data_IF_121885582383
#
_entry.id   IF_121885582383
#
_cell.length_a   1.000
_cell.length_b   1.000
_cell.length_c   1.000
_cell.angle_alpha   90.00
_cell.angle_beta   90.00
_cell.angle_gamma   90.00
#
_symmetry.space_group_name_H-M   'P 1'
#
loop_
_entity.id
_entity.type
_entity.pdbx_description
1 polymer ?
#
# COMPACT_ATOMS: atom_id res chain seq x y z
N UNK A 1 40.05 19.28 -22.83
CA UNK A 1 41.56 18.62 -22.17
C UNK A 1 40.55 18.24 -20.94
N UNK A 2 40.42 17.13 -20.29
CA UNK A 2 40.98 15.58 -20.82
C UNK A 2 40.02 14.98 -20.92
N UNK A 3 39.89 13.88 -22.19
CA UNK A 3 39.10 12.39 -22.63
C UNK A 3 40.06 11.64 -21.27
N UNK A 4 39.21 11.09 -19.98
CA UNK A 4 39.40 10.60 -19.30
C UNK A 4 38.81 8.94 -19.98
N UNK A 5 39.62 8.06 -20.68
CA UNK A 5 39.13 6.99 -20.72
C UNK A 5 38.41 5.90 -19.98
N UNK A 6 38.38 5.48 -20.53
CA UNK A 6 37.68 4.22 -19.14
C UNK A 6 38.57 3.24 -18.04
N UNK A 7 38.45 3.95 -16.89
CA UNK A 7 39.13 3.78 -16.23
C UNK A 7 40.16 4.62 -15.77
N UNK A 8 40.09 5.75 -15.47
CA UNK A 8 40.41 6.95 -14.51
C UNK A 8 40.18 6.70 -13.13
N UNK A 9 41.26 7.13 -12.59
CA UNK A 9 40.66 7.74 -10.94
C UNK A 9 40.44 9.03 -11.03
N UNK A 10 39.17 9.75 -10.13
CA UNK A 10 38.26 10.41 -10.04
C UNK A 10 39.22 11.27 -8.38
N UNK A 11 39.47 12.54 -8.59
CA UNK A 11 39.49 12.93 -7.49
C UNK A 11 38.68 13.45 -6.31
N UNK A 12 38.60 13.51 -5.12
CA UNK A 12 37.75 14.04 -4.46
C UNK A 12 36.79 14.95 -4.81
N UNK A 13 37.48 15.82 -5.28
CA UNK A 13 36.52 16.99 -6.04
C UNK A 13 35.53 16.92 -7.01
N UNK A 14 36.06 16.12 -8.07
CA UNK A 14 35.36 15.53 -8.87
C UNK A 14 33.80 15.04 -8.89
N UNK A 15 34.32 14.01 -7.70
CA UNK A 15 33.55 12.98 -6.72
C UNK A 15 32.54 14.25 -6.66
N UNK A 16 32.53 14.79 -5.85
CA UNK A 16 31.45 15.97 -4.53
C UNK A 16 30.78 16.83 -6.09
N UNK A 17 31.46 16.85 -7.07
CA UNK A 17 31.09 17.83 -8.18
C UNK A 17 29.88 16.83 -8.70
N UNK A 18 30.16 15.80 -9.40
CA UNK A 18 29.62 15.14 -9.78
C UNK A 18 28.43 15.04 -9.32
N UNK A 19 28.56 14.38 -7.76
CA UNK A 19 27.34 13.83 -6.82
C UNK A 19 26.52 14.92 -6.97
N UNK A 20 26.53 15.74 -6.72
CA UNK A 20 25.97 17.26 -6.61
C UNK A 20 24.93 17.56 -7.89
N UNK A 21 26.13 17.62 -9.06
CA UNK A 21 25.26 17.55 -10.86
C UNK A 21 24.02 16.50 -10.75
N UNK A 22 24.10 15.40 -10.21
CA UNK A 22 23.53 14.06 -10.37
C UNK A 22 22.49 14.36 -9.87
N UNK A 23 22.91 14.79 -8.04
CA UNK A 23 21.69 15.17 -7.52
C UNK A 23 20.32 16.68 -7.91
N UNK A 24 20.78 17.00 -7.93
CA UNK A 24 20.76 18.29 -9.16
C UNK A 24 19.60 18.39 -10.24
N UNK A 25 20.18 17.48 -11.09
CA UNK A 25 19.20 16.91 -12.38
C UNK A 25 18.00 16.08 -11.41
N UNK A 26 18.18 15.30 -10.94
CA UNK A 26 17.32 14.01 -10.52
C UNK A 26 16.13 14.84 -9.68
N UNK A 27 16.53 15.76 -8.51
CA UNK A 27 15.44 16.70 -7.65
C UNK A 27 14.70 17.37 -8.52
N UNK A 28 15.21 18.09 -10.00
CA UNK A 28 14.30 18.88 -10.54
C UNK A 28 13.91 18.12 -12.06
N UNK A 29 13.30 16.60 -11.99
CA UNK A 29 12.87 15.54 -12.58
C UNK A 29 13.71 14.78 -13.36
N UNK A 30 15.05 15.23 -13.91
CA UNK A 30 15.80 15.41 -15.16
C UNK A 30 16.09 13.87 -15.00
N UNK A 31 15.86 12.58 -14.26
CA UNK A 31 16.61 11.06 -14.99
C UNK A 31 17.52 10.87 -15.14
N UNK A 32 16.71 10.73 -16.58
CA UNK A 32 18.04 10.56 -17.92
C UNK A 32 19.12 11.68 -17.66
N UNK A 33 19.08 13.19 -17.58
CA UNK A 33 19.98 13.54 -17.44
C UNK A 33 21.40 13.20 -15.91
N UNK A 34 20.39 13.17 -15.17
CA UNK A 34 21.18 12.15 -13.88
C UNK A 34 21.92 11.12 -14.10
N UNK A 35 21.19 10.34 -14.85
CA UNK A 35 21.50 8.95 -15.55
C UNK A 35 23.13 9.01 -16.25
N UNK A 36 23.35 10.47 -17.13
CA UNK A 36 24.39 10.51 -18.39
C UNK A 36 25.31 10.74 -17.29
N UNK A 37 25.00 11.62 -16.43
CA UNK A 37 26.89 12.50 -15.45
C UNK A 37 26.95 11.71 -14.34
N UNK A 38 26.20 10.17 -13.93
CA UNK A 38 26.77 9.47 -12.73
C UNK A 38 27.48 8.85 -13.89
N UNK A 39 27.77 8.15 -15.11
CA UNK A 39 28.71 7.64 -15.46
C UNK A 39 30.31 7.23 -15.07
N UNK A 40 31.44 8.53 -14.98
CA UNK A 40 31.72 8.71 -14.84
C UNK A 40 32.39 8.05 -13.44
N UNK A 41 31.66 7.94 -12.61
CA UNK A 41 31.30 7.18 -10.90
C UNK A 41 31.41 5.94 -11.69
N UNK A 42 30.38 5.33 -11.96
CA UNK A 42 30.43 3.97 -12.64
C UNK A 42 31.28 3.34 -13.34
N UNK A 43 32.13 4.13 -14.18
CA UNK A 43 33.48 3.97 -14.81
C UNK A 43 34.61 3.42 -14.06
N UNK A 44 34.40 4.31 -12.68
CA UNK A 44 35.55 4.42 -11.91
C UNK A 44 34.89 3.48 -10.79
N UNK A 45 34.40 2.74 -10.30
CA UNK A 45 33.25 1.86 -9.27
C UNK A 45 34.55 0.69 -8.61
N UNK A 46 35.19 0.00 -9.74
CA UNK A 46 35.89 -1.23 -9.53
C UNK A 46 37.06 -0.91 -9.15
N UNK A 47 37.59 0.35 -9.63
CA UNK A 47 39.13 0.87 -9.32
C UNK A 47 39.30 1.33 -7.97
N UNK A 48 38.15 2.37 -7.33
CA UNK A 48 38.57 3.55 -6.45
C UNK A 48 36.68 2.69 -5.36
N UNK A 49 37.35 2.53 -4.16
CA UNK A 49 35.84 2.51 -3.09
C UNK A 49 34.83 3.74 -3.00
N UNK A 50 35.96 5.18 -3.04
CA UNK A 50 34.90 6.06 -3.33
C UNK A 50 33.87 6.12 -4.13
N UNK A 51 34.51 6.06 -5.25
CA UNK A 51 33.20 6.46 -6.29
C UNK A 51 32.13 5.21 -6.12
N UNK A 52 32.65 4.24 -5.53
CA UNK A 52 31.26 3.27 -5.52
C UNK A 52 30.27 3.60 -4.48
N UNK A 53 31.04 4.28 -3.05
CA UNK A 53 30.14 4.92 -2.02
C UNK A 53 29.40 5.84 -2.56
N UNK A 54 29.69 6.55 -3.43
CA UNK A 54 29.22 7.96 -4.35
C UNK A 54 28.20 7.42 -5.14
N UNK A 55 28.00 6.08 -5.88
CA UNK A 55 27.16 5.53 -6.30
C UNK A 55 25.96 4.86 -5.66
N UNK A 56 26.44 4.32 -4.11
CA UNK A 56 25.38 3.74 -3.30
C UNK A 56 24.38 5.19 -2.86
N UNK A 57 25.16 5.89 -2.42
CA UNK A 57 24.69 7.62 -1.83
C UNK A 57 23.79 8.29 -2.95
N UNK A 58 23.85 7.90 -4.41
CA UNK A 58 23.24 8.54 -5.64
C UNK A 58 21.67 7.69 -6.18
N UNK A 59 21.99 6.15 -5.29
CA UNK A 59 20.82 5.10 -5.09
C UNK A 59 20.39 5.31 -4.39
N UNK A 60 20.77 6.02 -2.95
CA UNK A 60 19.76 5.87 -1.75
C UNK A 60 19.43 7.34 -1.77
N UNK A 61 19.67 8.23 -2.74
CA UNK A 61 18.83 9.51 -2.59
C UNK A 61 17.47 9.26 -4.11
N UNK A 62 17.42 8.57 -4.45
CA UNK A 62 16.44 8.05 -5.01
C UNK A 62 16.81 8.87 -6.70
N UNK A 63 18.40 9.44 -6.89
CA UNK A 63 18.42 9.77 -8.19
C UNK A 63 18.29 9.12 -9.61
N UNK A 64 17.51 7.95 -9.27
CA UNK A 64 17.98 7.00 -11.13
C UNK A 64 16.68 6.66 -10.93
N UNK A 65 16.68 6.23 -12.28
CA UNK A 65 15.14 4.56 -12.57
C UNK A 65 15.60 3.63 -11.69
N UNK A 66 14.89 2.96 -10.71
CA UNK A 66 14.51 2.04 -10.41
C UNK A 66 15.77 0.71 -11.11
N UNK A 67 15.36 0.52 -12.52
CA UNK A 67 16.04 -0.42 -12.78
C UNK A 67 17.17 -0.08 -13.11
N UNK A 68 18.02 1.10 -14.10
CA UNK A 68 19.08 1.69 -13.83
C UNK A 68 19.94 1.36 -12.34
N UNK A 69 19.19 2.02 -11.43
CA UNK A 69 19.48 1.53 -9.78
C UNK A 69 20.10 -0.01 -9.17
N UNK A 70 19.32 -0.97 -9.51
CA UNK A 70 19.43 -2.07 -9.15
C UNK A 70 20.74 -2.60 -10.45
N UNK A 71 20.91 -2.13 -11.77
CA UNK A 71 21.98 -2.38 -12.49
C UNK A 71 23.27 -2.09 -12.04
N UNK A 72 23.01 -0.88 -10.66
CA UNK A 72 24.09 -0.12 -9.86
C UNK A 72 24.83 -0.90 -8.91
N UNK A 73 23.81 -1.37 -8.31
CA UNK A 73 23.72 -2.36 -6.94
C UNK A 73 24.71 -3.39 -7.29
N UNK A 74 24.04 -4.50 -8.34
CA UNK A 74 24.96 -5.15 -8.92
C UNK A 74 26.01 -5.20 -9.10
N UNK A 75 26.57 -4.31 -9.98
CA UNK A 75 28.20 -3.42 -10.41
C UNK A 75 29.00 -3.24 -9.61
N UNK A 76 28.07 -3.08 -8.60
CA UNK A 76 28.97 -2.48 -7.31
C UNK A 76 29.17 -3.89 -6.38
N UNK A 77 28.31 -4.25 -6.20
CA UNK A 77 28.40 -5.78 -5.55
C UNK A 77 29.29 -6.41 -5.84
N UNK A 78 29.04 -6.93 -7.64
CA UNK A 78 30.55 -7.87 -7.83
C UNK A 78 31.45 -7.15 -7.87
N UNK A 79 32.03 -5.75 -8.00
CA UNK A 79 33.48 -5.11 -7.86
C UNK A 79 34.01 -5.16 -6.57
N UNK A 80 32.91 -5.31 -5.33
CA UNK A 80 33.58 -5.21 -4.25
C UNK A 80 32.90 -6.53 -3.30
N UNK A 81 32.69 -7.99 -3.63
CA UNK A 81 32.61 -9.05 -2.93
C UNK A 81 33.12 -9.09 -1.73
N UNK A 82 34.18 -8.88 -1.23
CA UNK A 82 34.67 -8.97 0.15
C UNK A 82 34.57 -7.39 1.12
N UNK A 83 33.86 -6.74 0.56
CA UNK A 83 34.15 -5.03 1.52
C UNK A 83 33.09 -5.15 1.97
N UNK A 84 33.25 -5.28 3.40
CA UNK A 84 31.54 -5.06 4.45
C UNK A 84 31.04 -3.79 4.87
N UNK A 85 32.13 -2.94 4.53
CA UNK A 85 31.63 -1.44 4.46
C UNK A 85 30.37 -0.78 3.32
N UNK A 86 30.83 -1.45 1.80
CA UNK A 86 30.18 -1.50 0.66
C UNK A 86 28.87 -2.20 1.02
N UNK A 87 29.03 -3.75 1.59
CA UNK A 87 27.89 -4.47 1.52
C UNK A 87 26.56 -3.48 2.46
N UNK A 88 27.59 -3.25 3.94
CA UNK A 88 26.40 -2.57 4.85
C UNK A 88 25.80 -1.28 4.00
N UNK A 89 26.01 -0.84 2.86
CA UNK A 89 25.55 0.21 2.25
C UNK A 89 24.54 0.10 1.28
N UNK A 90 24.89 -0.99 0.39
CA UNK A 90 24.10 -2.02 -0.53
C UNK A 90 22.82 -2.15 -0.49
N UNK A 91 23.20 -2.74 1.31
CA UNK A 91 21.98 -3.42 2.03
C UNK A 91 20.78 -2.28 2.57
N UNK A 92 21.38 -1.12 2.77
CA UNK A 92 20.63 -0.07 3.03
C UNK A 92 19.97 0.55 1.74
N UNK A 93 20.95 0.55 0.68
CA UNK A 93 20.32 0.97 -0.76
C UNK A 93 19.37 0.18 -1.57
N UNK A 94 18.61 -1.00 -1.20
CA UNK A 94 17.56 -2.20 -1.29
C UNK A 94 16.34 -1.46 -1.23
N UNK A 95 16.28 -0.86 -0.27
CA UNK A 95 14.67 -0.27 0.10
C UNK A 95 14.49 0.93 -1.04
N UNK A 96 15.75 1.90 -1.17
CA UNK A 96 15.41 2.56 -2.32
C UNK A 96 15.06 2.19 -3.96
N UNK A 97 15.29 0.72 -4.18
CA UNK A 97 15.21 0.24 -5.44
C UNK A 97 13.68 -0.60 -5.29
N UNK A 98 13.36 -1.07 -4.07
CA UNK A 98 12.32 -1.45 -3.66
C UNK A 98 11.05 -0.53 -4.26
N UNK A 99 9.23 -1.24 -4.99
CA UNK A 99 8.70 -0.91 -5.58
C UNK A 99 7.76 -0.11 -4.51
N UNK A 100 7.98 0.89 -3.76
CA UNK A 100 7.23 1.87 -2.91
C UNK A 100 5.89 1.43 -3.65
N UNK A 101 5.07 2.01 -5.22
CA UNK A 101 4.32 2.45 -5.37
C UNK A 101 3.34 1.30 -5.09
N UNK A 102 4.43 -0.27 -4.86
CA UNK A 102 3.33 -1.28 -4.80
C UNK A 102 3.82 -1.63 -3.03
N UNK A 103 3.66 -0.77 -2.23
CA UNK A 103 4.17 -1.29 -0.62
C UNK A 103 3.80 -2.82 -0.82
N UNK A 104 2.48 -2.78 -1.23
CA UNK A 104 2.09 -4.52 -1.01
C UNK A 104 2.78 -5.72 -1.97
N UNK A 105 3.07 -5.31 -2.70
CA UNK A 105 4.54 -6.34 -3.66
C UNK A 105 4.29 -7.27 -2.82
N UNK A 106 4.42 -8.46 -3.93
CA UNK A 106 5.23 -10.08 -3.46
C UNK A 106 6.61 -9.41 -3.32
N UNK A 107 7.38 -10.13 -2.67
CA UNK A 107 9.19 -10.42 -2.63
C UNK A 107 10.19 -9.88 -4.07
N UNK A 108 10.96 -9.06 -3.67
CA UNK A 108 11.62 -8.75 -4.77
C UNK A 108 12.32 -10.28 -5.81
N UNK A 109 11.93 -10.32 -6.79
CA UNK A 109 12.22 -11.48 -7.13
C UNK A 109 14.42 -10.69 -7.76
N UNK A 110 14.65 -9.65 -8.10
CA UNK A 110 15.79 -9.71 -8.55
C UNK A 110 16.74 -10.04 -7.45
N UNK A 111 17.94 -11.02 -7.69
CA UNK A 111 18.77 -11.89 -7.19
C UNK A 111 19.83 -10.84 -6.40
N UNK A 112 19.68 -9.45 -7.06
CA UNK A 112 20.83 -8.80 -5.69
C UNK A 112 20.09 -8.25 -4.46
N UNK A 113 19.04 -8.61 -4.31
CA UNK A 113 18.55 -8.59 -3.02
C UNK A 113 18.96 -9.78 -2.25
N UNK A 114 18.84 -11.47 -2.79
CA UNK A 114 19.11 -12.26 -1.87
C UNK A 114 20.77 -11.99 -1.60
N UNK A 115 21.68 -11.66 -2.88
CA UNK A 115 22.89 -11.91 -3.03
C UNK A 115 23.61 -10.90 -1.68
N UNK A 116 22.51 -9.30 -1.71
CA UNK A 116 23.11 -8.49 -0.46
C UNK A 116 22.63 -8.92 0.72
N UNK A 117 22.01 -9.48 1.01
CA UNK A 117 21.58 -10.41 1.89
C UNK A 117 22.60 -11.58 2.51
N UNK A 118 22.75 -12.65 2.16
CA UNK A 118 23.14 -13.84 2.17
C UNK A 118 24.72 -13.23 3.02
N UNK A 119 25.44 -12.28 2.00
CA UNK A 119 26.79 -11.22 2.14
C UNK A 119 26.49 -10.80 3.60
N UNK A 120 25.59 -10.37 3.85
CA UNK A 120 25.62 -8.90 5.06
C UNK A 120 25.48 -10.34 6.17
N UNK A 121 24.52 -11.36 6.23
CA UNK A 121 24.40 -12.61 7.34
C UNK A 121 25.67 -12.96 7.42
N UNK A 122 26.93 -13.21 6.49
CA UNK A 122 27.87 -14.05 6.39
C UNK A 122 29.03 -12.83 7.32
N UNK A 123 29.39 -11.68 6.73
CA UNK A 123 29.45 -10.67 7.52
C UNK A 123 29.01 -10.16 8.94
N UNK A 124 28.01 -10.68 9.29
CA UNK A 124 27.54 -9.94 10.97
C UNK A 124 28.37 -11.33 11.50
N UNK A 125 28.25 -12.32 11.23
CA UNK A 125 28.94 -13.44 11.60
C UNK A 125 30.57 -13.37 11.94
N UNK A 126 31.21 -12.31 10.53
CA UNK A 126 32.52 -12.34 10.90
C UNK A 126 32.69 -11.25 11.83
N UNK A 127 32.23 -10.25 12.31
CA UNK A 127 32.49 -9.05 12.26
C UNK A 127 31.85 -9.31 13.62
N UNK A 128 30.98 -10.42 14.47
CA UNK A 128 30.54 -9.80 15.60
C UNK A 128 31.44 -9.07 16.84
N UNK A 129 31.36 -7.92 17.28
CA UNK A 129 31.92 -7.62 18.36
C UNK A 129 33.19 -6.47 18.16
N UNK A 130 32.70 -6.55 16.65
CA UNK A 130 33.83 -5.59 15.46
C UNK A 130 33.19 -4.16 15.99
N UNK A 131 33.98 -2.84 15.77
CA UNK A 131 33.67 -1.38 14.97
C UNK A 131 32.81 -1.80 13.79
N UNK A 132 32.63 -2.38 12.74
CA UNK A 132 31.93 -3.03 11.95
C UNK A 132 31.01 -3.49 12.00
N UNK A 133 30.50 -4.35 13.06
CA UNK A 133 29.06 -4.66 13.31
C UNK A 133 27.98 -3.79 13.34
N UNK A 134 27.87 -2.23 13.82
CA UNK A 134 26.68 -1.58 13.48
C UNK A 134 26.22 -1.44 11.92
N UNK A 135 27.43 -1.17 11.17
CA UNK A 135 26.71 -0.80 10.05
C UNK A 135 26.81 -2.02 9.17
N UNK A 136 27.23 -3.22 9.55
CA UNK A 136 26.55 -4.26 8.87
C UNK A 136 25.71 -5.00 9.07
N UNK A 137 25.01 -5.07 10.78
CA UNK A 137 23.55 -5.22 11.50
C UNK A 137 22.53 -4.27 10.74
N UNK A 138 22.86 -3.23 10.48
CA UNK A 138 22.19 -1.89 9.60
C UNK A 138 21.70 -2.07 8.26
N UNK A 139 22.68 -2.91 7.68
CA UNK A 139 22.39 -3.06 6.10
C UNK A 139 21.72 -4.92 6.04
N UNK A 140 22.17 -5.77 7.09
CA UNK A 140 21.20 -6.33 7.02
C UNK A 140 19.83 -6.87 7.73
N UNK A 141 19.30 -5.56 8.69
CA UNK A 141 18.33 -5.53 9.32
C UNK A 141 17.13 -5.17 7.93
N UNK A 142 17.58 -4.37 7.11
CA UNK A 142 17.00 -3.51 6.58
C UNK A 142 16.90 -4.65 4.73
N UNK A 143 18.06 -5.27 4.72
CA UNK A 143 18.21 -6.13 3.65
C UNK A 143 16.62 -7.41 3.65
N UNK A 144 17.66 -8.19 4.85
CA UNK A 144 16.30 -8.77 5.29
C UNK A 144 14.62 -8.82 5.26
N UNK A 145 14.32 -7.38 5.93
CA UNK A 145 12.96 -6.25 5.72
C UNK A 145 12.48 -6.74 4.26
N UNK A 146 13.27 -6.25 3.39
CA UNK A 146 13.11 -6.40 2.04
C UNK A 146 12.93 -7.70 1.63
N UNK A 147 13.88 -8.51 1.59
CA UNK A 147 13.26 -9.87 1.08
C UNK A 147 12.58 -10.65 2.14
N UNK A 148 11.27 -10.02 2.04
CA UNK A 148 10.31 -11.00 2.32
C UNK A 148 10.20 -11.43 3.97
N UNK A 149 9.33 -11.85 4.34
CA UNK A 149 8.27 -12.46 5.96
C UNK A 149 9.54 -13.99 6.23
N UNK A 150 10.06 -14.35 5.25
CA UNK A 150 10.58 -15.23 5.56
C UNK A 150 12.19 -15.29 6.15
N UNK A 151 12.58 -13.76 6.10
CA UNK A 151 13.72 -13.33 6.85
C UNK A 151 13.79 -12.40 8.40
N UNK A 152 12.03 -12.33 8.43
CA UNK A 152 11.55 -12.23 9.87
C UNK A 152 12.20 -12.09 11.18
N UNK A 153 12.92 -13.27 11.22
CA UNK A 153 13.84 -13.47 12.57
C UNK A 153 15.13 -12.51 12.55
N UNK A 154 15.83 -12.21 11.36
CA UNK A 154 16.74 -12.42 11.40
C UNK A 154 17.11 -10.92 11.31
N UNK A 155 16.11 -10.08 10.53
CA UNK A 155 15.74 -8.45 10.50
C UNK A 155 15.36 -7.83 11.94
N UNK A 156 14.34 -9.07 12.59
CA UNK A 156 14.17 -8.68 14.42
C UNK A 156 15.32 -8.62 15.35
N UNK A 157 16.08 -9.98 15.11
CA UNK A 157 17.57 -10.03 16.11
C UNK A 157 18.31 -8.89 15.66
N UNK A 158 18.55 -8.58 14.46
CA UNK A 158 19.53 -7.04 14.02
C UNK A 158 19.22 -5.83 14.85
N UNK A 159 17.50 -5.46 14.31
CA UNK A 159 17.08 -3.97 14.96
C UNK A 159 17.31 -4.10 16.25
N UNK A 160 16.76 -5.21 16.86
CA UNK A 160 17.21 -5.58 18.32
C UNK A 160 18.52 -5.63 18.76
N UNK A 161 19.52 -6.31 18.06
CA UNK A 161 20.60 -5.40 18.63
C UNK A 161 21.41 -4.68 18.04
N UNK A 162 21.03 -3.83 17.17
CA UNK A 162 21.28 -2.30 17.17
C UNK A 162 21.15 -1.22 18.39
N UNK A 163 19.68 -1.61 18.73
CA UNK A 163 19.11 -0.94 20.34
C UNK A 163 19.80 -1.01 21.25
N UNK A 164 20.56 -2.52 21.62
CA UNK A 164 20.89 -3.02 22.42
C UNK A 164 22.72 -2.16 22.31
N UNK A 165 23.41 -2.13 21.01
CA UNK A 165 24.13 -1.32 21.07
C UNK A 165 24.53 0.17 21.46
N UNK A 166 23.51 0.36 20.28
CA UNK A 166 23.22 2.07 20.60
C UNK A 166 22.23 2.34 21.28
N UNK A 167 21.85 2.50 22.55
CA UNK A 167 20.36 2.63 23.49
C UNK A 167 19.55 3.79 22.54
N UNK A 168 20.46 5.10 22.78
CA UNK A 168 20.25 6.36 22.51
C UNK A 168 20.52 6.59 20.85
N UNK A 169 20.54 5.86 20.32
CA UNK A 169 20.39 6.22 18.44
C UNK A 169 18.71 6.05 18.23
N UNK A 170 17.93 6.96 18.12
CA UNK A 170 16.69 7.02 18.07
C UNK A 170 16.34 6.44 16.45
N UNK A 171 17.09 6.46 15.14
CA UNK A 171 17.24 5.97 14.35
C UNK A 171 16.74 4.35 14.46
N UNK A 172 17.88 3.57 15.25
CA UNK A 172 17.41 2.16 15.50
C UNK A 172 16.30 1.94 16.07
N UNK A 173 15.59 2.21 16.76
CA UNK A 173 14.55 2.50 17.59
C UNK A 173 13.19 2.70 16.66
N UNK A 174 13.39 3.67 15.59
CA UNK A 174 12.56 4.15 14.35
C UNK A 174 12.34 3.12 13.41
N UNK A 175 13.57 2.56 13.15
CA UNK A 175 13.87 0.93 12.26
C UNK A 175 13.09 0.09 12.71
N UNK A 176 13.30 -0.11 13.81
CA UNK A 176 12.99 -1.18 14.50
C UNK A 176 11.01 -1.23 14.56
N UNK A 177 10.76 0.14 15.15
CA UNK A 177 9.23 0.19 14.87
C UNK A 177 8.68 0.34 13.25
N UNK A 178 9.23 0.53 12.16
CA UNK A 178 9.03 0.29 11.36
C UNK A 178 8.61 -0.94 10.84
N UNK A 179 9.67 -1.95 11.19
CA UNK A 179 9.86 -3.27 11.41
C UNK A 179 8.62 -3.61 11.53
N UNK A 180 8.00 -3.30 12.73
CA UNK A 180 6.88 -4.10 13.52
C UNK A 180 5.37 -3.81 12.61
N UNK A 181 5.48 -2.25 12.95
CA UNK A 181 4.77 -1.67 11.21
C UNK A 181 3.88 -2.72 10.47
N UNK A 182 4.77 -2.79 10.08
CA UNK A 182 4.81 -3.88 8.30
C UNK A 182 4.35 -5.05 8.52
N UNK A 183 4.73 -5.38 9.59
CA UNK A 183 4.21 -7.00 10.16
C UNK A 183 3.18 -7.12 10.93
N UNK A 184 2.71 -6.09 11.36
CA UNK A 184 1.12 -5.75 11.87
C UNK A 184 1.49 -6.05 13.50
N UNK A 185 2.74 -5.59 14.22
CA UNK A 185 3.18 -6.22 15.58
C UNK A 185 2.99 -5.07 16.42
N UNK A 186 1.63 -3.98 15.80
CA UNK A 186 1.77 -2.66 16.21
C UNK A 186 1.76 -1.93 18.15
N UNK A 187 1.31 -3.35 18.43
CA UNK A 187 2.30 -2.73 20.35
C UNK A 187 3.41 -2.64 20.30
N UNK A 188 4.19 -3.65 19.59
CA UNK A 188 5.91 -3.58 19.74
C UNK A 188 6.11 -2.29 18.96
N UNK A 189 5.49 -1.99 17.87
CA UNK A 189 5.89 -0.89 16.98
C UNK A 189 5.61 0.46 17.98
N UNK A 190 4.24 0.53 18.53
CA UNK A 190 4.54 1.76 19.83
C UNK A 190 5.46 1.60 20.21
N UNK A 191 5.88 0.69 21.13
CA UNK A 191 6.86 0.45 22.44
C UNK A 191 7.87 1.46 21.73
N UNK A 192 8.70 0.82 20.40
CA UNK A 192 9.99 1.13 19.64
C UNK A 192 9.86 2.80 19.05
N UNK A 193 8.81 2.84 18.84
CA UNK A 193 8.43 4.29 18.04
C UNK A 193 8.80 5.64 19.41
N UNK A 194 8.00 5.24 20.54
CA UNK A 194 8.04 5.85 21.56
C UNK A 194 9.38 6.35 22.11
N UNK A 195 10.48 5.10 22.36
CA UNK A 195 11.93 5.41 22.21
C UNK A 195 12.00 6.39 21.66
N UNK A 196 12.26 6.23 20.24
CA UNK A 196 12.88 6.73 19.32
C UNK A 196 12.69 8.08 19.99
N UNK A 197 10.71 8.54 19.73
CA UNK A 197 10.72 9.80 20.29
C UNK A 197 10.68 10.80 21.13
N UNK A 198 11.35 9.88 22.37
CA UNK A 198 11.47 10.35 23.45
C UNK A 198 13.42 10.47 23.52
N UNK A 199 13.99 10.51 22.78
CA UNK A 199 15.32 10.56 22.43
C UNK A 199 15.58 11.76 21.68
N UNK A 200 14.53 12.27 21.15
CA UNK A 200 14.63 13.59 20.39
C UNK A 200 13.89 14.66 21.09
N UNK A 201 14.48 16.15 20.90
CA UNK A 201 14.02 17.37 21.86
C UNK A 201 12.63 17.58 21.09
N UNK A 202 13.08 17.77 19.46
CA UNK A 202 12.37 18.41 18.68
C UNK A 202 11.66 17.30 18.06
N UNK A 203 10.16 17.43 17.63
CA UNK A 203 9.36 16.48 16.91
C UNK A 203 9.84 16.01 15.70
N UNK A 204 10.08 14.83 15.30
CA UNK A 204 10.51 14.09 14.26
C UNK A 204 9.46 13.89 13.62
N UNK A 205 8.74 14.12 12.40
CA UNK A 205 7.47 14.21 11.64
C UNK A 205 7.09 12.62 11.54
N UNK A 206 8.52 11.43 10.70
CA UNK A 206 8.77 10.50 10.66
C UNK A 206 8.77 9.58 11.83
N UNK A 207 8.75 9.95 13.10
CA UNK A 207 8.60 9.21 14.11
C UNK A 207 7.04 9.04 14.65
N UNK A 208 6.67 10.81 14.41
CA UNK A 208 5.28 11.05 14.86
C UNK A 208 4.06 9.99 13.99
N UNK A 209 4.33 10.03 12.46
CA UNK A 209 3.77 9.24 11.43
C UNK A 209 3.69 7.70 11.85
N UNK A 210 4.74 6.79 12.14
CA UNK A 210 5.38 5.49 12.71
C UNK A 210 4.07 5.15 13.82
N UNK A 211 4.56 6.35 14.81
CA UNK A 211 3.96 5.91 16.53
C UNK A 211 2.16 6.18 16.08
N UNK A 212 1.77 7.29 15.06
CA UNK A 212 0.31 6.90 15.20
C UNK A 212 -0.44 6.49 14.45
N UNK A 213 0.48 5.60 13.16
CA UNK A 213 -0.52 4.53 12.65
C UNK A 213 -0.11 3.22 13.61
N UNK A 214 0.95 2.83 14.23
CA UNK A 214 1.19 1.89 15.00
C UNK A 214 0.00 1.77 16.35
N UNK A 215 -0.31 2.98 17.11
CA UNK A 215 -1.03 3.59 17.90
C UNK A 215 -2.67 3.07 17.62
N UNK A 216 -2.45 3.49 16.03
CA UNK A 216 -3.87 3.56 15.85
C UNK A 216 -4.65 1.79 15.44
N UNK A 217 -3.40 1.01 14.78
CA UNK A 217 -3.38 -0.39 14.90
C UNK A 217 -3.46 -1.19 15.74
N UNK A 218 -2.86 -0.53 16.78
CA UNK A 218 -3.05 -1.46 17.97
C UNK A 218 -4.09 -1.41 18.57
N UNK A 219 -4.80 -0.20 18.20
CA UNK A 219 -6.10 0.30 18.75
C UNK A 219 -6.11 1.24 20.04
N UNK A 220 -4.63 1.28 20.32
CA UNK A 220 -4.59 2.87 21.25
C UNK A 220 -4.97 4.16 21.04
N UNK A 221 -6.36 3.66 21.07
CA UNK A 221 -7.36 5.39 20.57
C UNK A 221 -6.90 6.57 21.59
N UNK A 222 -6.15 7.05 22.78
CA UNK A 222 -5.90 7.78 23.72
C UNK A 222 -4.42 8.19 23.34
N UNK A 223 -3.43 7.45 22.86
CA UNK A 223 -2.44 7.65 22.03
C UNK A 223 -2.48 8.01 20.67
N UNK A 224 -3.16 7.13 20.04
CA UNK A 224 -3.48 7.93 18.57
C UNK A 224 -3.88 8.84 18.64
N UNK A 225 -4.68 9.58 18.76
CA UNK A 225 -5.52 10.82 19.41
C UNK A 225 -4.68 11.93 19.81
N UNK A 226 -4.00 11.56 20.25
CA UNK A 226 -2.51 12.58 21.03
C UNK A 226 -1.24 12.96 20.01
N UNK A 227 -1.13 11.71 19.77
CA UNK A 227 -0.41 11.58 18.43
C UNK A 227 -0.86 12.40 17.34
N UNK A 228 -1.86 12.70 16.65
CA UNK A 228 -2.57 13.33 15.73
C UNK A 228 -3.07 14.28 15.99
N UNK A 229 -3.54 14.93 16.98
CA UNK A 229 -3.18 16.32 17.84
C UNK A 229 -2.04 16.96 17.61
N UNK A 230 -1.01 16.29 18.76
CA UNK A 230 0.34 16.97 17.82
C UNK A 230 1.10 16.76 16.94
N UNK A 231 0.31 16.07 15.46
CA UNK A 231 0.24 16.89 14.55
C UNK A 231 -0.36 17.60 13.52
N UNK A 232 -0.99 18.38 15.00
CA UNK A 232 -2.15 19.12 14.00
C UNK A 232 -3.22 19.32 13.43
N UNK A 233 -3.56 17.87 13.46
CA UNK A 233 -5.00 17.06 13.28
C UNK A 233 -6.04 17.64 14.02
N UNK A 234 -7.20 17.62 13.05
CA UNK A 234 -8.20 18.41 13.72
C UNK A 234 -9.70 17.04 13.78
N UNK A 235 -9.01 16.45 15.00
CA UNK A 235 -9.81 15.00 15.36
C UNK A 235 -10.04 14.63 16.45
N UNK A 236 -10.98 14.17 16.77
CA UNK A 236 -11.87 13.56 18.20
C UNK A 236 -11.64 12.05 18.24
N UNK A 237 -12.20 11.40 19.09
CA UNK A 237 -12.40 9.79 19.19
C UNK A 237 -13.86 9.63 19.15
N UNK A 238 -14.27 9.38 17.70
CA UNK A 238 -15.19 8.97 17.27
C UNK A 238 -15.71 7.01 17.02
N UNK A 239 -16.88 7.18 15.89
CA UNK A 239 -17.68 6.39 15.55
C UNK A 239 -17.21 4.42 15.64
N UNK A 240 -16.06 4.39 15.76
CA UNK A 240 -15.63 2.86 15.98
C UNK A 240 -14.38 3.04 17.28
N UNK A 241 -14.51 4.12 18.39
CA UNK A 241 -13.55 4.14 19.45
C UNK A 241 -11.82 4.07 19.23
N UNK A 242 -11.66 4.81 17.80
CA UNK A 242 -10.69 5.06 16.99
C UNK A 242 -10.66 7.03 16.93
N UNK A 243 -9.79 7.34 16.60
CA UNK A 243 -9.84 8.71 15.67
C UNK A 243 -10.22 9.01 14.50
N UNK A 244 -11.50 9.93 14.23
CA UNK A 244 -12.24 10.05 13.96
C UNK A 244 -12.61 11.69 13.19
N UNK A 245 -12.38 12.24 12.14
CA UNK A 245 -12.07 13.51 11.64
C UNK A 245 -12.49 13.75 10.18
N UNK A 246 -12.41 14.89 9.53
CA UNK A 246 -13.32 15.43 8.33
C UNK A 246 -12.28 15.12 7.29
N UNK A 247 -12.04 14.58 6.30
CA UNK A 247 -10.97 14.23 5.43
C UNK A 247 -11.22 14.10 3.93
N UNK A 248 -10.49 14.76 3.11
CA UNK A 248 -10.43 14.26 1.82
C UNK A 248 -11.02 12.87 1.64
N UNK A 249 -11.48 12.66 0.04
CA UNK A 249 -12.03 11.14 -0.10
C UNK A 249 -10.31 10.89 -0.60
N UNK A 250 -10.42 9.28 -0.32
CA UNK A 250 -9.46 8.91 -1.01
C UNK A 250 -9.54 7.62 -1.48
N UNK A 251 -8.41 6.95 -2.22
CA UNK A 251 -8.72 5.57 -2.29
C UNK A 251 -7.71 4.44 -2.16
N UNK A 252 -8.28 3.07 -1.83
CA UNK A 252 -6.95 2.27 -1.49
C UNK A 252 -7.58 0.90 -2.12
N UNK A 253 -6.11 0.23 -2.61
CA UNK A 253 -5.98 -0.08 -3.16
C UNK A 253 -6.04 -1.92 -2.32
N UNK A 254 -6.87 -1.98 -1.74
CA UNK A 254 -7.07 -3.67 -1.30
C UNK A 254 -6.05 -4.45 -1.46
N UNK A 255 -6.33 -5.45 -0.83
CA UNK A 255 -5.60 -6.85 -1.19
C UNK A 255 -6.45 -7.72 -0.16
N UNK A 256 -6.33 -9.47 -0.77
CA UNK A 256 -6.99 -10.31 -0.01
C UNK A 256 -5.98 -10.41 1.08
N UNK A 257 -4.90 -10.37 0.66
CA UNK A 257 -3.72 -10.36 2.03
C UNK A 257 -3.06 -9.05 2.54
N UNK A 258 -3.87 -8.22 3.65
CA UNK A 258 -3.33 -6.98 3.37
C UNK A 258 -1.80 -7.09 4.32
N UNK A 259 -0.75 -6.56 4.34
CA UNK A 259 0.70 -6.28 4.56
C UNK A 259 0.78 -6.69 5.56
N UNK A 260 0.06 -6.04 6.71
CA UNK A 260 0.44 -6.45 7.97
C UNK A 260 0.30 -7.72 8.59
N UNK A 261 -1.16 -8.40 7.48
CA UNK A 261 -1.76 -9.75 7.94
C UNK A 261 -1.23 -10.99 6.70
N UNK A 262 0.08 -10.70 6.19
CA UNK A 262 0.79 -11.90 5.53
C UNK A 262 1.37 -12.79 6.32
N UNK A 263 1.95 -13.57 5.61
CA UNK A 263 2.76 -14.86 6.26
C UNK A 263 4.00 -15.01 5.68
N UNK A 264 5.06 -15.83 5.97
CA UNK A 264 6.12 -16.45 5.39
C UNK A 264 5.45 -17.63 4.41
N UNK A 265 4.52 -18.10 4.28
CA UNK A 265 3.55 -19.08 3.14
C UNK A 265 2.77 -18.59 2.15
N UNK A 266 2.53 -17.07 2.35
CA UNK A 266 1.66 -16.23 1.58
C UNK A 266 2.09 -14.87 2.26
N UNK A 267 3.27 -14.37 1.34
CA UNK A 267 3.44 -12.93 1.20
C UNK A 267 3.56 -12.35 0.01
N UNK A 268 2.20 -12.71 -0.26
CA UNK A 268 1.83 -11.93 -1.23
C UNK A 268 0.23 -11.01 -1.46
N UNK A 269 0.32 -10.22 -2.03
CA UNK A 269 -0.95 -9.44 -2.02
C UNK A 269 -2.27 -10.52 -2.19
N UNK A 270 -2.21 -11.55 -3.13
CA UNK A 270 -3.53 -12.27 -3.83
C UNK A 270 -3.99 -11.35 -4.70
N UNK A 271 -5.49 -11.33 -4.79
CA UNK A 271 -6.18 -10.56 -5.48
C UNK A 271 -6.42 -9.17 -4.60
N UNK A 272 -6.41 -8.22 -5.89
CA UNK A 272 -6.30 -6.81 -5.47
C UNK A 272 -7.97 -5.93 -6.35
N UNK A 273 -8.14 -5.10 -5.34
CA UNK A 273 -9.41 -3.98 -6.06
C UNK A 273 -8.90 -2.55 -5.61
N UNK A 274 -8.95 -1.82 -6.57
CA UNK A 274 -8.86 -0.42 -6.20
C UNK A 274 -10.56 0.70 -5.62
N UNK A 275 -10.37 1.14 -4.56
CA UNK A 275 -11.70 1.14 -3.89
C UNK A 275 -11.74 2.58 -3.70
N UNK A 276 -13.02 3.46 -3.53
CA UNK A 276 -13.43 4.73 -3.04
C UNK A 276 -13.71 4.36 -1.14
N UNK A 277 -12.75 4.99 -0.39
CA UNK A 277 -13.57 4.82 1.20
C UNK A 277 -13.69 5.82 1.30
N UNK A 278 -14.39 6.45 3.12
CA UNK A 278 -14.61 7.40 3.48
C UNK A 278 -13.55 7.50 4.71
N UNK A 279 -12.53 8.23 4.45
CA UNK A 279 -11.47 8.14 4.83
C UNK A 279 -11.15 9.37 6.55
N UNK A 280 -11.78 8.62 7.35
CA UNK A 280 -11.65 8.53 9.39
C UNK A 280 -10.72 9.66 9.58
N UNK A 281 -9.03 9.42 9.41
CA UNK A 281 -7.83 9.54 10.06
C UNK A 281 -6.62 9.72 9.16
N UNK A 282 -5.84 10.23 9.37
CA UNK A 282 -4.43 10.33 8.79
C UNK A 282 -3.80 8.96 8.20
N UNK A 283 -4.80 7.67 8.84
CA UNK A 283 -4.07 6.35 8.55
C UNK A 283 -5.37 5.47 8.61
N UNK A 284 -6.59 5.81 8.31
CA UNK A 284 -7.72 4.62 8.69
C UNK A 284 -8.42 5.20 8.12
N UNK A 285 -9.65 4.28 7.43
CA UNK A 285 -10.86 4.82 6.92
C UNK A 285 -11.66 3.36 6.65
N UNK A 286 -13.15 3.89 6.28
CA UNK A 286 -14.49 2.61 6.48
C UNK A 286 -14.74 2.38 5.05
N UNK A 287 -14.73 1.45 4.55
CA UNK A 287 -15.22 0.77 2.98
C UNK A 287 -16.49 1.31 2.75
N UNK A 288 -17.05 2.08 2.02
CA UNK A 288 -18.15 2.71 1.15
C UNK A 288 -18.26 2.23 -0.04
N UNK A 289 -17.20 1.47 -1.17
CA UNK A 289 -17.46 0.47 -2.10
C UNK A 289 -17.80 -1.09 -1.45
N UNK A 290 -18.96 -1.21 -2.24
CA UNK A 290 -18.88 -2.99 -2.48
C UNK A 290 -18.59 -3.04 -3.26
N UNK A 291 -16.95 -4.25 -2.66
CA UNK A 291 -16.28 -4.71 -3.40
C UNK A 291 -16.83 -5.88 -4.58
N UNK A 292 -16.22 -5.65 -5.74
CA UNK A 292 -16.62 -7.03 -7.11
C UNK A 292 -15.94 -8.84 -6.57
N UNK A 293 -13.97 -8.50 -5.93
CA UNK A 293 -13.65 -9.18 -5.35
C UNK A 293 -13.75 -9.61 -4.29
N UNK A 294 -13.49 -10.62 -3.89
CA UNK A 294 -13.86 -11.25 -2.30
C UNK A 294 -12.32 -11.53 -1.71
N UNK A 295 -12.04 -10.00 -1.35
CA UNK A 295 -10.92 -9.63 -0.58
C UNK A 295 -10.21 -10.12 0.65
N UNK A 296 -11.50 -10.93 1.39
CA UNK A 296 -11.98 -11.03 2.60
C UNK A 296 -12.02 -10.04 3.60
N UNK A 297 -12.08 -8.93 2.94
CA UNK A 297 -13.16 -7.51 3.60
C UNK A 297 -14.00 -7.07 2.75
N UNK A 298 -14.89 -6.24 3.54
CA UNK A 298 -16.20 -6.15 2.61
C UNK A 298 -16.87 -5.04 2.91
N UNK A 299 -17.69 -4.09 2.41
CA UNK A 299 -18.49 -3.50 2.82
C UNK A 299 -18.39 -2.72 4.59
N UNK A 300 -18.10 -1.24 5.05
CA UNK A 300 -18.47 -0.94 6.38
C UNK A 300 -17.36 -1.09 7.14
N UNK A 301 -16.39 -2.44 6.67
CA UNK A 301 -14.88 -2.49 7.54
C UNK A 301 -14.43 -1.36 7.76
N UNK A 302 -13.49 -0.93 9.03
CA UNK A 302 -12.40 -0.28 8.85
C UNK A 302 -11.38 -0.73 8.99
N UNK A 303 -10.62 0.36 7.90
CA UNK A 303 -9.34 -0.31 7.35
C UNK A 303 -8.17 0.13 7.64
N UNK A 304 -6.93 -0.52 7.78
CA UNK A 304 -5.65 0.77 8.21
C UNK A 304 -4.88 0.97 6.83
N UNK A 305 -4.74 2.03 6.72
CA UNK A 305 -3.85 2.55 5.56
C UNK A 305 -2.41 3.30 5.83
N UNK A 306 -1.06 2.96 4.76
CA UNK A 306 -0.62 4.43 5.41
C UNK A 306 -0.22 5.48 5.02
N UNK A 307 0.02 6.51 5.94
CA UNK A 307 0.15 7.82 5.36
C UNK A 307 0.88 8.46 4.52
N UNK A 308 1.78 7.37 3.38
CA UNK A 308 1.92 7.26 2.47
C UNK A 308 1.61 6.82 1.20
N UNK A 309 1.01 7.70 0.17
CA UNK A 309 0.42 7.44 -0.94
C UNK A 309 1.09 6.16 -1.65
N UNK A 310 0.51 5.64 -2.29
CA UNK A 310 1.60 4.75 -3.43
C UNK A 310 1.28 4.95 -4.78
N UNK A 311 0.30 5.70 -5.24
CA UNK A 311 -0.02 6.83 -6.64
C UNK A 311 -1.26 7.53 -6.47
N UNK A 312 -0.97 8.26 -7.22
CA UNK A 312 -2.60 9.65 -7.80
C UNK A 312 -2.80 9.31 -9.07
N UNK A 313 -4.46 9.59 -8.75
CA UNK A 313 -5.46 8.91 -10.26
C UNK A 313 -5.93 9.60 -10.42
N UNK A 314 -6.20 10.95 -11.57
CA UNK A 314 -6.35 11.96 -11.99
C UNK A 314 -8.09 11.65 -12.24
N UNK A 315 -8.76 12.53 -11.78
CA UNK A 315 -10.32 12.98 -12.31
C UNK A 315 -10.76 14.35 -12.50
N UNK A 316 -10.81 14.79 -13.91
CA UNK A 316 -10.54 15.84 -14.33
C UNK A 316 -9.55 16.65 -13.72
N UNK A 317 -9.82 17.93 -13.06
CA UNK A 317 -8.76 18.34 -12.37
C UNK A 317 -7.98 18.26 -10.89
N UNK A 318 -8.67 16.98 -10.50
CA UNK A 318 -8.22 16.29 -9.03
C UNK A 318 -7.19 14.95 -8.75
N UNK A 319 -6.73 15.64 -8.46
CA UNK A 319 -5.64 14.13 -8.07
C UNK A 319 -5.85 14.26 -7.23
N UNK A 320 -6.12 12.34 -6.79
CA UNK A 320 -6.67 11.43 -5.67
C UNK A 320 -5.80 10.48 -5.60
N UNK A 321 -5.30 10.82 -3.83
CA UNK A 321 -4.32 9.52 -3.67
C UNK A 321 -5.06 8.07 -3.64
N UNK A 322 -4.30 7.31 -3.97
CA UNK A 322 -4.04 5.88 -3.48
C UNK A 322 -3.02 5.54 -2.73
N UNK A 323 -4.02 4.94 -1.68
CA UNK A 323 -2.68 4.59 0.10
C UNK A 323 -3.27 3.14 -0.03
N UNK A 324 -2.04 2.26 0.37
CA UNK A 324 -2.12 0.93 0.40
C UNK A 324 -2.79 0.33 1.57
N UNK A 325 -3.14 -1.10 1.39
CA UNK A 325 -4.26 -1.63 2.79
C UNK A 325 -3.01 -2.11 3.53
N UNK A 326 -2.99 -1.61 4.67
CA UNK A 326 -2.03 -2.42 5.77
C UNK A 326 -2.58 -3.09 6.82
N UNK A 327 -3.89 -3.17 6.73
CA UNK A 327 -4.67 -4.12 7.95
C UNK A 327 -6.25 -3.68 8.24
N UNK A 328 -7.00 -5.12 8.72
CA UNK A 328 -8.16 -4.63 9.41
C UNK A 328 -8.17 -4.11 10.34
N UNK A 329 -8.70 -3.24 10.86
CA UNK A 329 -9.18 -2.88 12.35
C UNK A 329 -10.41 -2.87 12.63
N UNK A 330 -11.79 -2.94 12.40
CA UNK A 330 -12.79 -3.31 12.48
C UNK A 330 -13.44 -3.89 11.49
N UNK A 331 -14.42 -5.40 12.14
CA UNK A 331 -15.09 -6.05 11.08
C UNK A 331 -16.74 -6.28 11.33
N UNK A 332 -17.45 -4.93 10.51
CA UNK A 332 -18.49 -4.84 10.29
C UNK A 332 -19.58 -6.23 10.20
N UNK A 333 -19.10 -6.79 9.36
CA UNK A 333 -19.93 -8.12 8.71
C UNK A 333 -21.03 -8.05 7.97
N UNK A 334 -21.25 -7.51 7.24
CA UNK A 334 -22.72 -6.77 6.56
C UNK A 334 -23.40 -7.57 5.73
N UNK A 335 -24.29 -7.89 5.86
CA UNK A 335 -24.93 -9.35 4.74
C UNK A 335 -24.89 -8.20 3.26
N UNK A 336 -24.38 -9.38 2.90
CA UNK A 336 -24.48 -9.41 1.12
C UNK A 336 -25.11 -10.45 0.58
N UNK A 337 -26.14 -9.84 -0.55
CA UNK A 337 -26.65 -10.71 -1.31
C UNK A 337 -26.21 -10.01 -3.18
N UNK A 338 -25.81 -10.97 -3.72
CA UNK A 338 -26.10 -10.80 -5.41
C UNK A 338 -27.38 -10.29 -6.27
N UNK A 339 -27.87 -9.55 -6.82
CA UNK A 339 -29.26 -9.13 -7.77
C UNK A 339 -28.53 -9.14 -8.68
N UNK A 340 -29.37 -9.42 -9.81
CA UNK A 340 -29.36 -8.95 -11.13
C UNK A 340 -30.96 -7.68 -11.24
N UNK A 341 -30.58 -7.40 -12.11
CA UNK A 341 -31.77 -6.27 -12.62
C UNK A 341 -31.90 -5.59 -14.08
N UNK A 342 -33.30 -4.86 -14.56
CA UNK A 342 -33.24 -4.32 -15.72
C UNK A 342 -33.45 -2.95 -15.32
N UNK A 343 -33.14 -2.21 -16.15
CA UNK A 343 -33.27 -0.48 -16.13
C UNK A 343 -33.31 -0.22 -17.50
N UNK A 344 -33.91 1.03 -17.30
CA UNK A 344 -34.72 1.72 -18.40
C UNK A 344 -33.78 3.19 -18.89
N UNK A 345 -33.14 3.74 -17.38
CA UNK A 345 -32.40 4.46 -17.65
C UNK A 345 -30.68 4.39 -17.12
N UNK A 346 -29.76 4.68 -17.21
CA UNK A 346 -28.30 4.62 -16.46
C UNK A 346 -28.66 4.95 -15.08
N UNK A 347 -27.93 4.01 -14.57
CA UNK A 347 -27.63 4.34 -12.94
C UNK A 347 -29.20 4.45 -12.16
N UNK A 348 -30.12 3.78 -12.58
CA UNK A 348 -31.69 3.94 -11.61
C UNK A 348 -31.40 2.89 -10.40
N UNK A 349 -30.20 2.13 -10.07
CA UNK A 349 -30.02 1.50 -8.71
C UNK A 349 -29.24 2.13 -8.13
N UNK A 350 -28.35 2.95 -8.98
CA UNK A 350 -27.94 4.02 -7.41
C UNK A 350 -28.91 4.84 -6.78
N UNK A 351 -30.10 5.62 -7.31
CA UNK A 351 -31.29 6.23 -6.98
C UNK A 351 -32.05 5.20 -6.44
N UNK A 352 -32.23 4.12 -6.13
CA UNK A 352 -32.79 3.45 -5.29
C UNK A 352 -32.04 2.80 -3.94
N UNK A 353 -30.43 2.86 -4.19
CA UNK A 353 -30.06 2.88 -3.11
C UNK A 353 -30.29 3.87 -2.06
N UNK A 354 -30.55 5.19 -2.52
CA UNK A 354 -30.80 6.65 -1.80
C UNK A 354 -32.18 6.33 -0.99
N UNK A 355 -32.89 5.46 -1.17
CA UNK A 355 -34.25 5.43 -0.35
C UNK A 355 -34.24 4.16 0.76
N UNK A 356 -32.82 3.81 0.92
CA UNK A 356 -32.51 2.51 2.14
C UNK A 356 -32.09 3.14 2.97
N UNK A 357 -32.61 2.79 3.90
CA UNK A 357 -32.53 3.35 5.67
C UNK A 357 -30.81 2.51 5.77
N UNK A 358 -30.71 2.76 6.87
CA UNK A 358 -29.65 2.24 8.25
C UNK A 358 -28.40 2.00 7.54
N UNK A 359 -27.67 2.80 6.66
CA UNK A 359 -26.56 2.23 5.88
C UNK A 359 -26.57 1.30 4.79
N UNK A 360 -27.94 0.57 4.55
CA UNK A 360 -28.15 -0.19 3.47
C UNK A 360 -27.80 0.35 2.68
N UNK A 361 -26.97 -0.34 1.20
CA UNK A 361 -26.79 0.27 -0.26
C UNK A 361 -26.92 -1.44 -1.45
N UNK A 362 -27.14 -0.42 -2.75
CA UNK A 362 -27.36 -1.17 -3.40
C UNK A 362 -26.58 -0.72 -4.64
N UNK A 363 -25.47 -2.12 -4.98
CA UNK A 363 -24.34 -0.86 -5.21
C UNK A 363 -23.83 -2.21 -6.75
N UNK A 364 -24.26 -1.00 -7.81
CA UNK A 364 -24.17 -1.62 -9.14
C UNK A 364 -22.94 -2.00 -10.01
N UNK A 365 -22.38 -3.38 -9.54
CA UNK A 365 -20.82 -3.25 -10.09
C UNK A 365 -20.99 -3.55 -11.66
N UNK A 366 -21.50 -3.88 -12.67
CA UNK A 366 -22.02 -3.35 -13.80
C UNK A 366 -21.73 -2.24 -14.76
N UNK A 367 -21.84 -1.27 -13.69
CA UNK A 367 -21.85 0.12 -14.25
C UNK A 367 -21.12 0.89 -13.37
N UNK A 368 -19.93 0.59 -12.61
CA UNK A 368 -19.32 1.00 -11.41
C UNK A 368 -18.07 0.38 -11.12
N UNK A 369 -17.85 -0.48 -11.74
CA UNK A 369 -16.67 -1.17 -12.14
C UNK A 369 -16.20 -0.93 -13.41
N UNK A 370 -14.84 -0.66 -13.46
CA UNK A 370 -13.81 -0.49 -14.54
C UNK A 370 -12.90 -1.65 -14.46
N UNK A 371 -12.72 -2.33 -15.22
CA UNK A 371 -11.26 -2.81 -15.73
C UNK A 371 -10.11 -2.22 -16.19
N UNK A 372 -8.88 -2.53 -15.73
CA UNK A 372 -7.47 -1.36 -16.42
C UNK A 372 -6.67 -2.44 -16.39
N UNK A 373 -5.57 -2.05 -17.33
CA UNK A 373 -4.25 -2.67 -17.46
C UNK A 373 -3.14 -2.06 -16.55
N UNK A 374 -2.52 -2.78 -15.79
CA UNK A 374 -1.55 -1.92 -15.18
C UNK A 374 -0.90 -0.92 -15.50
N UNK A 375 -0.32 -0.51 -16.45
CA UNK A 375 0.04 0.40 -16.46
C UNK A 375 -0.77 2.02 -16.96
N UNK A 376 -2.24 2.12 -17.70
CA UNK A 376 -3.47 2.45 -17.48
C UNK A 376 -3.29 2.80 -15.84
N UNK A 377 -3.44 2.07 -14.97
CA UNK A 377 -3.83 2.21 -13.63
C UNK A 377 -2.63 2.61 -12.84
N UNK A 378 -1.38 2.93 -13.54
CA UNK A 378 -0.52 3.93 -12.97
C UNK A 378 -0.25 4.73 -13.49
N UNK A 379 -0.82 4.70 -14.63
CA UNK A 379 -0.72 6.30 -15.32
C UNK A 379 -1.42 7.16 -14.56
N UNK A 380 -0.25 8.30 -13.63
CA UNK A 380 -1.24 9.48 -13.34
C UNK A 380 -1.74 10.53 -14.35
N UNK A 381 -1.55 10.57 -15.26
CA UNK A 381 -1.56 11.49 -16.80
C UNK A 381 -3.18 11.32 -17.26
N UNK A 382 -2.87 9.95 -16.79
CA UNK A 382 -4.93 9.31 -17.51
C UNK A 382 -5.78 10.10 -16.23
N UNK A 383 -6.95 10.72 -17.29
CA UNK A 383 -7.95 10.56 -16.84
C UNK A 383 -8.89 9.63 -16.63
N UNK A 384 -8.85 9.41 -15.27
CA UNK A 384 -9.56 8.24 -14.90
C UNK A 384 -11.16 8.25 -14.42
N UNK A 385 -11.75 9.63 -14.76
CA UNK A 385 -13.07 9.65 -15.11
C UNK A 385 -13.45 9.46 -15.98
N UNK A 386 -12.76 9.21 -16.99
CA UNK A 386 -12.66 8.98 -18.64
C UNK A 386 -13.20 8.05 -19.02
N UNK A 387 -14.46 7.12 -18.77
CA UNK A 387 -14.97 6.28 -19.04
C UNK A 387 -16.19 6.33 -19.72
N UNK A 388 -16.13 5.89 -21.02
CA UNK A 388 -17.74 5.41 -21.26
C UNK A 388 -19.03 4.98 -21.01
N UNK A 389 -20.06 5.98 -19.82
CA UNK A 389 -20.85 5.28 -19.41
C UNK A 389 -22.10 4.44 -20.24
N UNK A 390 -21.51 3.35 -20.46
CA UNK A 390 -22.30 2.15 -21.51
C UNK A 390 -23.44 2.05 -20.96
N UNK A 391 -24.20 2.62 -21.63
CA UNK A 391 -26.04 2.54 -20.75
C UNK A 391 -26.24 0.69 -20.79
N UNK A 392 -26.61 0.54 -20.08
CA UNK A 392 -26.37 -1.12 -19.87
C UNK A 392 -28.51 -1.31 -19.09
N UNK A 393 -29.32 -2.07 -19.88
CA UNK A 393 -30.33 -1.98 -19.25
C UNK A 393 -30.43 -3.36 -18.71
N UNK A 394 -29.68 -4.35 -18.45
CA UNK A 394 -29.19 -5.27 -17.84
C UNK A 394 -27.78 -4.56 -16.59
N UNK A 395 -28.24 -4.90 -15.22
CA UNK A 395 -27.59 -4.66 -14.11
C UNK A 395 -27.35 -5.72 -13.31
N UNK A 396 -26.04 -6.05 -12.97
CA UNK A 396 -25.42 -6.99 -11.69
C UNK A 396 -24.44 -6.01 -10.68
N UNK A 397 -24.77 -6.42 -9.79
CA UNK A 397 -24.56 -6.21 -8.35
C UNK A 397 -24.53 -6.70 -7.09
N UNK A 398 -24.47 -5.99 -5.97
CA UNK A 398 -24.60 -6.63 -4.71
C UNK A 398 -25.09 -5.41 -3.72
N UNK A 399 -26.18 -5.96 -3.06
CA UNK A 399 -26.68 -5.59 -1.91
C UNK A 399 -26.05 -5.62 -0.67
N UNK A 400 -25.88 -4.23 0.07
CA UNK A 400 -24.86 -4.69 1.49
C UNK A 400 -25.42 -4.44 2.72
N UNK A 401 -26.20 -4.61 3.44
CA UNK A 401 -26.97 -4.30 4.65
C UNK A 401 -26.09 -4.43 5.75
N UNK A 402 -26.44 -3.88 7.28
CA UNK A 402 -25.79 -4.16 8.48
C UNK A 402 -26.02 -5.19 8.82
N UNK A 403 -25.53 -6.00 9.68
CA UNK A 403 -25.81 -7.11 10.22
C UNK A 403 -27.03 -7.35 11.10
N UNK A 404 -27.53 -5.98 11.57
CA UNK A 404 -28.58 -6.20 12.86
C UNK A 404 -29.95 -6.02 11.45
N UNK A 405 -29.91 -5.96 10.46
CA UNK A 405 -30.75 -5.53 9.68
C UNK A 405 -31.86 -6.71 9.20
N UNK A 406 -32.89 -6.79 9.46
CA UNK A 406 -33.53 -8.09 9.15
C UNK A 406 -33.94 -8.30 7.31
N UNK A 407 -33.47 -9.25 6.81
CA UNK A 407 -33.47 -9.30 5.09
C UNK A 407 -35.01 -9.19 5.41
N UNK A 408 -36.30 -9.34 5.71
CA UNK A 408 -37.38 -9.15 5.26
C UNK A 408 -37.74 -7.64 5.14
N UNK A 409 -36.87 -6.90 5.90
CA UNK A 409 -37.34 -5.56 6.70
C UNK A 409 -36.68 -4.82 5.17
N UNK A 410 -35.22 -5.23 4.66
CA UNK A 410 -34.44 -4.68 3.48
C UNK A 410 -35.08 -5.10 2.09
N UNK A 411 -35.75 -6.31 2.23
CA UNK A 411 -36.42 -6.42 0.94
C UNK A 411 -37.71 -5.86 0.62
N UNK A 412 -38.25 -5.33 1.77
CA UNK A 412 -39.66 -4.03 1.96
C UNK A 412 -39.04 -3.08 1.36
N UNK A 413 -38.24 -2.44 1.82
CA UNK A 413 -37.45 -1.41 1.60
C UNK A 413 -37.21 -1.26 -0.17
N UNK A 414 -36.81 -2.45 -0.33
CA UNK A 414 -35.89 -2.55 -1.92
C UNK A 414 -37.49 -2.34 -3.00
N UNK A 415 -38.76 -3.04 -2.36
CA UNK A 415 -39.78 -3.38 -3.19
C UNK A 415 -40.70 -1.76 -3.20
N UNK A 416 -40.28 -0.99 -1.63
CA UNK A 416 -41.18 0.13 -2.14
C UNK A 416 -40.16 0.89 -2.87
N UNK A 417 -38.78 1.07 -2.66
CA UNK A 417 -38.23 1.76 -3.73
C UNK A 417 -38.14 1.45 -5.72
N UNK A 418 -38.30 0.46 -5.56
CA UNK A 418 -39.13 0.23 -6.92
C UNK A 418 -39.91 0.24 -7.52
N UNK A 419 -40.82 0.12 -6.53
CA UNK A 419 -42.59 0.55 -6.88
C UNK A 419 -42.50 2.27 -7.10
N UNK A 420 -41.59 2.66 -6.52
CA UNK A 420 -41.45 4.51 -6.39
C UNK A 420 -41.18 4.56 -8.32
N UNK A 421 -40.29 3.98 -8.70
CA UNK A 421 -39.99 4.15 -10.08
C UNK A 421 -40.72 3.11 -10.96
N UNK A 422 -42.05 3.04 -11.06
CA UNK A 422 -43.59 2.91 -11.70
C UNK A 422 -42.98 1.90 -12.40
N UNK A 423 -42.29 0.36 -12.19
CA UNK A 423 -41.64 -0.55 -12.99
C UNK A 423 -40.57 0.17 -14.24
N UNK A 424 -39.87 1.13 -13.83
CA UNK A 424 -38.90 1.46 -14.96
C UNK A 424 -37.59 0.59 -14.46
N UNK A 425 -37.57 0.08 -13.64
CA UNK A 425 -36.29 -1.42 -12.98
C UNK A 425 -37.39 -2.38 -12.53
N UNK A 426 -36.44 -3.38 -12.54
CA UNK A 426 -36.83 -4.43 -11.89
C UNK A 426 -35.12 -5.22 -11.12
N UNK A 427 -35.48 -5.32 -9.96
CA UNK A 427 -34.37 -6.30 -9.03
C UNK A 427 -34.62 -7.66 -8.77
N UNK A 428 -34.00 -8.71 -8.65
CA UNK A 428 -33.85 -9.72 -8.89
C UNK A 428 -33.12 -10.33 -7.59
N UNK A 429 -33.07 -10.40 -6.52
CA UNK A 429 -32.29 -10.79 -5.77
C UNK A 429 -32.25 -12.58 -4.74
N UNK A 430 -32.01 -13.84 -5.06
CA UNK A 430 -32.50 -14.50 -4.82
C UNK A 430 -32.20 -15.28 -3.46
N UNK A 431 -30.53 -14.92 -2.91
CA UNK A 431 -30.59 -15.37 -1.57
C UNK A 431 -31.23 -14.34 -1.05
N UNK A 432 -31.23 -12.95 -1.32
CA UNK A 432 -32.34 -12.16 0.34
C UNK A 432 -33.64 -12.69 0.14
N UNK A 433 -34.15 -13.19 -0.57
CA UNK A 433 -35.24 -13.69 -0.38
C UNK A 433 -35.92 -15.08 0.24
N UNK A 434 -34.83 -15.70 0.33
CA UNK A 434 -34.22 -17.13 0.77
C UNK A 434 -33.74 -16.59 2.26
N UNK A 435 -33.03 -15.33 2.93
CA UNK A 435 -32.86 -15.12 3.68
C UNK A 435 -34.08 -14.51 4.66
N UNK A 436 -35.23 -13.93 3.27
CA UNK A 436 -36.32 -13.47 4.33
C UNK A 436 -37.41 -14.52 4.56
N UNK A 437 -37.09 -15.55 4.47
CA UNK A 437 -38.09 -16.85 4.30
C UNK A 437 -39.09 -16.66 3.17
N UNK A 438 -39.26 -16.23 2.18
CA UNK A 438 -40.19 -16.10 0.89
C UNK A 438 -39.74 -17.02 -0.59
N UNK A 439 -39.71 -18.36 0.28
CA UNK A 439 -39.36 -19.78 -0.88
C UNK A 439 -40.18 -19.53 -1.90
N UNK A 440 -41.21 -19.17 -2.49
CA UNK A 440 -41.27 -19.02 -3.38
C UNK A 440 -41.16 -17.88 -4.86
N UNK A 441 -40.88 -16.50 -3.58
CA UNK A 441 -40.48 -15.96 -4.21
C UNK A 441 -38.76 -16.18 -5.03
N UNK A 442 -38.04 -16.61 -3.79
CA UNK A 442 -36.69 -16.90 -4.07
C UNK A 442 -36.64 -17.85 -5.55
N UNK A 443 -37.41 -18.70 -5.63
CA UNK A 443 -37.50 -19.75 -6.85
C UNK A 443 -38.04 -18.86 -8.43
N UNK A 444 -38.57 -17.48 -8.09
CA UNK A 444 -39.10 -16.82 -9.11
C UNK A 444 -37.89 -15.94 -9.26
N UNK A 445 -37.47 -15.50 -8.61
CA UNK A 445 -36.26 -14.81 -8.69
C UNK A 445 -35.03 -14.97 -9.15
N UNK A 446 -34.70 -16.51 -8.58
CA UNK A 446 -33.54 -17.28 -8.96
C UNK A 446 -33.66 -17.93 -10.41
N UNK A 447 -34.55 -18.01 -11.22
CA UNK A 447 -35.28 -18.21 -12.29
C UNK A 447 -34.62 -16.69 -13.22
N UNK A 448 -34.99 -15.56 -12.51
CA UNK A 448 -34.78 -14.22 -13.48
C UNK A 448 -33.69 -13.58 -13.31
N UNK A 449 -32.81 -14.12 -12.19
CA UNK A 449 -31.28 -14.16 -11.96
C UNK A 449 -30.62 -14.78 -13.28
N UNK A 450 -30.56 -15.73 -13.06
CA UNK A 450 -30.40 -17.04 -13.76
C UNK A 450 -30.35 -16.46 -15.48
N UNK A 451 -31.12 -15.73 -15.84
CA UNK A 451 -31.84 -15.76 -17.25
C UNK A 451 -30.89 -14.20 -17.61
N UNK A 452 -30.74 -13.11 -16.39
CA UNK A 452 -29.91 -12.12 -16.68
C UNK A 452 -28.57 -12.02 -16.68
N UNK A 453 -27.82 -13.55 -15.90
CA UNK A 453 -26.74 -13.81 -15.25
C UNK A 453 -25.80 -14.50 -16.20
N UNK A 454 -26.56 -15.69 -16.69
CA UNK A 454 -26.33 -16.35 -17.90
C UNK A 454 -26.50 -16.30 -19.43
N UNK A 455 -27.21 -14.90 -19.94
CA UNK A 455 -26.79 -14.79 -21.01
C UNK A 455 -25.68 -13.71 -21.56
N UNK A 456 -25.02 -13.23 -20.36
CA UNK A 456 -23.80 -12.69 -20.73
C UNK A 456 -22.13 -13.62 -20.56
N UNK A 457 -22.44 -15.03 -20.79
CA UNK A 457 -21.44 -15.54 -20.73
C UNK A 457 -20.75 -15.49 -22.06
N UNK A 458 -21.88 -15.07 -22.92
CA UNK A 458 -21.58 -15.48 -24.40
C UNK A 458 -20.63 -13.84 -25.19
N UNK A 459 -20.16 -12.76 -24.03
CA UNK A 459 -19.83 -11.78 -24.54
C UNK A 459 -18.56 -11.16 -23.75
N UNK A 460 -17.51 -11.90 -23.27
CA UNK A 460 -16.25 -11.97 -23.10
C UNK A 460 -14.97 -12.36 -24.26
N UNK A 461 -14.96 -11.03 -24.79
CA UNK A 461 -13.22 -11.48 -25.63
C UNK A 461 -12.37 -12.49 -24.76
N UNK A 462 -11.91 -13.39 -25.36
CA UNK A 462 -10.41 -13.88 -24.99
C UNK A 462 -9.60 -13.07 -24.50
#
# INVERSE_FOLDING_TARGET
MTSTGPGARLSSDEIDTLVRDVMADAQAGRKLAAWQKVQPLRNARSLQQEAAMALLWVVDQHCLERETAIDVLSEVAESHDQNPRIFAALGQCLEAVHDIDDLNAPPPDNSIFTTVFEKLEAFATAYEGQPEQVSILNGLSTSARMLARQHDAIAESSYRKLTEIEPRNGGNHYNLGLFFKTRGRFADGVAANQVAASLVDEVVESYEWNLGICATGARNAELALDVWKRMGQAIEIGRFGLPDGSYAQCKVKLAERPLAERTADADDPGAEETIWIERLSPCHGIIRSVLYQKLGVDYGDVILIDGAPITHHTYGEVQVPVFPHLATLVRRNYQLFDFAGTQDTARQFASLSSELDDDAVIYAHSESVTVMCANCWRDPDLDHDRHESVEKQVVRGRIAAPPEMSPARLLEMIDKAVEKQAGQCQLYAPDLCAAAGLHERERIDGRRFALLTGNAANQHPS
#
